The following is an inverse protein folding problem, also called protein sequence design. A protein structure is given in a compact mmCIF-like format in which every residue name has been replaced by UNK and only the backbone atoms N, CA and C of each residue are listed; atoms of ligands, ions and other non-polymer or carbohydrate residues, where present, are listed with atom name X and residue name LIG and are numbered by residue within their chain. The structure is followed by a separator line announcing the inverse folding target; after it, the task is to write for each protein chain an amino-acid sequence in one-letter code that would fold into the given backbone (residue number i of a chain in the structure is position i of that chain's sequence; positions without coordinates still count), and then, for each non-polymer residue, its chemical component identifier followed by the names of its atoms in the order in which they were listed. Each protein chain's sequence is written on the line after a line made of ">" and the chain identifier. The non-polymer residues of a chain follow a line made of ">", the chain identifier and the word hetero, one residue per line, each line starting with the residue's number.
data_IF_461109319487
#
_entry.id   IF_461109319487
#
_cell.length_a   1.000
_cell.length_b   1.000
_cell.length_c   1.000
_cell.angle_alpha   90.00
_cell.angle_beta   90.00
_cell.angle_gamma   90.00
#
_symmetry.space_group_name_H-M   'P 1'
#
loop_
_entity.id
_entity.type
_entity.pdbx_description
1 polymer ?
#
# COMPACT_ATOMS: atom_id res chain seq x y z
N UNK A 1 -45.76 6.80 21.14
CA UNK A 1 -45.10 7.00 20.45
C UNK A 1 -43.36 7.42 20.81
N UNK A 2 -42.97 6.10 21.25
CA UNK A 2 -42.13 5.93 22.10
C UNK A 2 -40.66 4.73 21.77
N UNK A 3 -40.25 4.80 20.68
CA UNK A 3 -39.22 3.52 20.27
C UNK A 3 -38.26 3.81 20.35
N UNK A 4 -37.38 5.24 19.82
CA UNK A 4 -36.30 5.64 19.34
C UNK A 4 -35.19 6.06 20.33
N UNK A 5 -34.91 5.91 21.42
CA UNK A 5 -33.98 6.17 22.94
C UNK A 5 -33.41 4.97 22.65
N UNK A 6 -33.45 3.50 22.89
CA UNK A 6 -33.18 2.43 23.22
C UNK A 6 -32.30 1.32 21.83
N UNK A 7 -32.27 2.13 20.49
CA UNK A 7 -32.42 0.94 19.35
C UNK A 7 -31.45 1.37 19.18
N UNK A 8 -30.44 2.43 19.21
CA UNK A 8 -29.32 2.52 18.67
C UNK A 8 -27.67 2.88 19.46
N UNK A 9 -27.61 1.72 20.24
CA UNK A 9 -26.33 1.87 21.34
C UNK A 9 -25.12 2.26 20.68
N UNK A 10 -24.81 1.63 19.10
CA UNK A 10 -23.89 2.18 18.15
C UNK A 10 -23.74 3.32 17.21
N UNK A 11 -24.80 4.00 17.29
CA UNK A 11 -25.04 5.77 16.89
C UNK A 11 -24.62 6.48 17.90
N UNK A 12 -24.68 6.22 19.17
CA UNK A 12 -24.15 7.39 20.25
C UNK A 12 -22.61 6.97 20.65
N UNK A 13 -22.74 5.54 21.27
CA UNK A 13 -20.99 5.21 20.53
C UNK A 13 -20.22 6.02 19.80
N UNK A 14 -20.90 5.85 18.31
CA UNK A 14 -20.10 6.46 17.01
C UNK A 14 -20.17 7.54 17.13
N UNK A 15 -20.75 8.65 17.75
CA UNK A 15 -20.86 10.13 17.67
C UNK A 15 -20.02 10.90 18.95
N UNK A 16 -19.05 9.79 20.11
CA UNK A 16 -18.63 9.98 20.81
C UNK A 16 -16.73 9.41 20.27
N UNK A 17 -16.85 8.84 19.27
CA UNK A 17 -15.99 8.24 19.13
C UNK A 17 -14.67 9.32 17.93
N UNK A 18 -13.38 8.96 18.38
CA UNK A 18 -12.48 9.90 17.09
C UNK A 18 -12.41 9.54 15.80
N UNK A 19 -12.94 11.20 14.64
CA UNK A 19 -12.37 11.00 13.79
C UNK A 19 -11.59 10.17 13.05
N UNK A 20 -11.75 9.68 11.94
CA UNK A 20 -10.21 8.47 11.66
C UNK A 20 -9.57 9.23 11.07
N UNK A 21 -8.41 9.26 11.63
CA UNK A 21 -6.92 9.61 10.85
C UNK A 21 -6.40 8.39 10.44
N UNK A 22 -5.89 8.60 8.92
CA UNK A 22 -5.06 8.01 8.06
C UNK A 22 -4.13 8.10 8.64
N UNK A 23 -3.53 6.64 8.75
CA UNK A 23 -2.25 6.26 9.09
C UNK A 23 -0.75 7.04 8.14
N UNK A 24 -1.69 7.09 6.93
CA UNK A 24 -0.28 7.49 5.79
C UNK A 24 -1.15 8.46 5.31
N UNK A 25 -1.22 10.27 5.41
CA UNK A 25 -1.48 11.37 4.33
C UNK A 25 -2.30 10.88 2.96
N UNK A 26 -3.03 11.21 2.36
CA UNK A 26 -3.18 10.89 0.78
C UNK A 26 -2.09 11.83 0.01
N UNK A 27 -2.11 12.79 0.15
CA UNK A 27 -0.76 14.07 -0.38
C UNK A 27 0.42 12.74 -0.50
N UNK A 28 0.97 12.32 0.47
CA UNK A 28 1.80 11.63 0.36
C UNK A 28 2.29 10.20 -0.20
N UNK A 29 0.79 9.88 -0.52
CA UNK A 29 1.26 8.26 -1.65
C UNK A 29 1.65 8.64 -3.31
N UNK A 30 1.35 9.75 -3.82
CA UNK A 30 2.03 9.85 -4.94
C UNK A 30 3.34 9.77 -4.99
N UNK A 31 4.39 10.26 -3.95
CA UNK A 31 5.31 10.41 -3.65
C UNK A 31 6.13 8.82 -3.27
N UNK A 32 5.85 7.66 -2.18
CA UNK A 32 5.69 6.65 -2.06
C UNK A 32 5.71 5.80 -3.73
N UNK A 33 4.80 6.00 -4.27
CA UNK A 33 4.50 5.58 -5.53
C UNK A 33 5.48 5.51 -6.31
N UNK A 34 5.77 6.87 -6.35
CA UNK A 34 6.93 6.88 -7.29
C UNK A 34 8.67 6.66 -6.68
N UNK A 35 8.47 6.56 -5.41
CA UNK A 35 9.86 5.91 -5.33
C UNK A 35 10.13 4.78 -4.96
N UNK A 36 8.66 3.84 -4.74
CA UNK A 36 8.63 2.32 -5.15
C UNK A 36 8.87 1.49 -6.22
N UNK A 37 7.81 2.32 -7.14
CA UNK A 37 8.01 2.16 -8.66
C UNK A 37 9.20 2.22 -9.18
N UNK A 38 9.72 3.60 -9.09
CA UNK A 38 11.42 3.74 -9.47
C UNK A 38 12.58 2.75 -9.37
N UNK A 39 12.02 2.58 -8.06
CA UNK A 39 12.90 1.30 -7.27
C UNK A 39 12.78 0.24 -7.64
N UNK A 40 11.80 -0.48 -7.88
CA UNK A 40 11.45 -1.57 -8.47
C UNK A 40 11.74 -1.70 -10.00
N UNK A 41 11.47 -0.76 -10.75
CA UNK A 41 12.41 -0.63 -11.80
C UNK A 41 13.56 -0.83 -12.03
N UNK A 42 14.63 -0.17 -11.37
CA UNK A 42 16.01 -0.44 -11.27
C UNK A 42 15.95 -1.74 -10.69
N UNK A 43 15.49 -2.63 -9.59
CA UNK A 43 15.73 -3.98 -9.37
C UNK A 43 15.21 -4.86 -10.73
N UNK A 44 14.36 -4.91 -11.11
CA UNK A 44 13.68 -5.63 -11.89
C UNK A 44 14.61 -5.73 -13.82
N UNK A 45 15.74 -4.33 -14.23
CA UNK A 45 16.81 -4.02 -14.67
C UNK A 45 17.53 -5.22 -14.21
N UNK A 46 18.01 -4.62 -12.77
CA UNK A 46 19.40 -5.41 -12.80
C UNK A 46 19.03 -6.72 -12.40
N UNK A 47 17.87 -6.93 -12.49
CA UNK A 47 17.35 -8.72 -11.64
C UNK A 47 17.90 -9.57 -13.20
N UNK A 48 17.30 -8.76 -14.50
CA UNK A 48 17.12 -9.00 -15.78
C UNK A 48 18.89 -9.04 -16.34
N UNK A 49 19.40 -8.23 -15.78
CA UNK A 49 21.64 -8.03 -16.11
C UNK A 49 22.09 -9.49 -15.78
N UNK A 50 21.58 -9.80 -14.37
CA UNK A 50 22.55 -11.17 -14.11
C UNK A 50 22.49 -12.07 -14.98
N UNK A 51 23.83 -12.81 -14.55
CA UNK A 51 24.60 -14.10 -15.53
C UNK A 51 23.29 -14.82 -15.05
N UNK A 52 22.49 -15.51 -16.02
CA UNK A 52 21.50 -16.99 -16.14
C UNK A 52 22.78 -17.94 -15.38
N UNK A 53 23.45 -18.24 -14.67
CA UNK A 53 23.74 -19.36 -14.09
C UNK A 53 23.54 -20.14 -12.76
N UNK A 54 22.68 -21.14 -12.89
CA UNK A 54 22.09 -22.02 -12.05
C UNK A 54 21.11 -20.43 -10.95
N UNK A 55 19.96 -21.17 -10.22
CA UNK A 55 19.52 -20.01 -9.45
C UNK A 55 20.45 -19.96 -8.06
N UNK A 56 20.46 -18.47 -8.42
CA UNK A 56 21.56 -18.22 -7.26
C UNK A 56 21.10 -17.15 -6.10
N UNK A 57 21.77 -16.96 -5.18
CA UNK A 57 21.26 -16.87 -4.18
C UNK A 57 20.85 -15.02 -4.64
N UNK A 58 21.58 -14.20 -5.27
CA UNK A 58 21.14 -13.07 -5.29
C UNK A 58 20.12 -12.95 -6.19
N UNK A 59 19.61 -13.73 -7.16
CA UNK A 59 18.25 -14.12 -7.79
C UNK A 59 17.08 -13.83 -6.67
N UNK A 60 17.41 -14.37 -6.26
CA UNK A 60 16.36 -14.81 -4.67
C UNK A 60 15.82 -13.39 -4.20
N UNK A 61 17.16 -13.08 -3.77
CA UNK A 61 17.07 -11.42 -2.84
C UNK A 61 16.04 -10.53 -3.59
N UNK A 62 16.70 -10.27 -4.81
CA UNK A 62 16.49 -9.33 -5.87
C UNK A 62 15.10 -9.54 -6.28
N UNK A 63 14.66 -10.37 -6.58
CA UNK A 63 13.33 -10.77 -6.91
C UNK A 63 12.37 -11.25 -5.89
N UNK A 64 12.66 -11.07 -4.44
CA UNK A 64 11.70 -10.62 -3.84
C UNK A 64 12.02 -9.43 -3.32
N UNK A 65 13.01 -8.58 -3.18
CA UNK A 65 12.89 -7.08 -3.06
C UNK A 65 11.87 -6.62 -3.79
N UNK A 66 12.49 -6.93 -4.98
CA UNK A 66 11.32 -6.27 -6.47
C UNK A 66 10.07 -6.94 -6.36
N UNK A 67 9.74 -7.94 -5.84
CA UNK A 67 8.09 -8.52 -5.51
C UNK A 67 7.49 -7.24 -4.37
N UNK A 68 8.03 -6.86 -3.07
CA UNK A 68 7.97 -6.04 -2.27
C UNK A 68 7.79 -4.86 -2.81
N UNK A 69 8.59 -4.32 -3.44
CA UNK A 69 8.02 -2.96 -4.49
C UNK A 69 7.43 -2.92 -5.15
N UNK A 70 6.98 -3.61 -5.92
CA UNK A 70 5.98 -3.95 -6.70
C UNK A 70 4.53 -3.79 -6.40
N UNK A 71 4.35 -5.30 -4.68
CA UNK A 71 3.07 -4.74 -4.46
C UNK A 71 2.70 -3.45 -4.42
N UNK A 72 3.63 -3.16 -3.23
CA UNK A 72 3.53 -1.50 -2.44
C UNK A 72 3.13 -0.66 -3.06
N UNK A 73 3.68 -0.83 -4.16
CA UNK A 73 4.27 0.62 -5.23
C UNK A 73 2.79 0.84 -6.31
N UNK A 74 2.62 -0.24 -6.51
CA UNK A 74 1.24 -0.70 -6.72
C UNK A 74 -0.33 -0.25 -6.47
N UNK A 75 -0.37 -0.59 -4.87
CA UNK A 75 -1.15 0.12 -4.28
C UNK A 75 -1.06 1.15 -3.52
N UNK A 76 0.06 2.29 -3.96
CA UNK A 76 0.42 3.62 -3.27
C UNK A 76 -0.03 4.07 -4.65
N UNK A 77 0.00 3.45 -5.71
CA UNK A 77 -0.28 4.17 -7.13
C UNK A 77 -1.74 4.62 -7.29
N UNK A 78 -2.08 3.04 -6.79
CA UNK A 78 -4.25 3.26 -7.36
C UNK A 78 -4.68 4.10 -6.20
N UNK A 79 -4.49 3.86 -5.04
CA UNK A 79 -4.80 4.93 -3.77
C UNK A 79 -3.99 6.35 -4.16
N UNK A 80 -3.18 6.73 -4.99
CA UNK A 80 -3.00 8.14 -4.97
C UNK A 80 -3.85 8.65 -7.05
N UNK A 81 -4.47 7.46 -7.63
CA UNK A 81 -5.01 8.10 -8.47
C UNK A 81 -6.56 8.23 -8.02
N UNK A 82 -6.57 7.82 -6.81
CA UNK A 82 -8.22 8.39 -5.99
C UNK A 82 -9.31 6.33 -6.66
N UNK A 83 -8.41 5.45 -6.84
CA UNK A 83 -9.20 3.90 -6.86
C UNK A 83 -9.79 3.83 -6.07
N UNK A 84 -8.91 3.69 -4.84
CA UNK A 84 -8.95 4.05 -3.20
C UNK A 84 -9.74 1.90 -2.92
N UNK A 85 -8.48 1.68 -2.91
CA UNK A 85 -8.74 0.14 -2.41
C UNK A 85 -8.83 -0.08 -1.28
#
# INVERSE_FOLDING_TARGET
>A
MSKTLGERPLAALHAGSQAFKPLIPTALLPYIAFILLSSLFLSAFYFTTLPKRTLTPKEIIVGVAASLQAGFGVVALFNAVGVYV
#
